data_IF_424893687774
#
_entry.id   IF_424893687774
#
_cell.length_a   1.000
_cell.length_b   1.000
_cell.length_c   1.000
_cell.angle_alpha   90.00
_cell.angle_beta   90.00
_cell.angle_gamma   90.00
#
_symmetry.space_group_name_H-M   'P 1'
#
loop_
_entity.id
_entity.type
_entity.pdbx_description
1 polymer ?
#
# COMPACT_ATOMS: atom_id res chain seq x y z
N UNK A 1 20.47 0.44 -3.76
CA UNK A 1 19.05 0.67 -3.31
C UNK A 1 18.77 -0.70 -2.84
N UNK A 2 17.86 -1.37 -2.05
CA UNK A 2 17.82 -2.57 -1.43
C UNK A 2 16.77 -3.28 -2.56
N UNK A 3 15.77 -2.76 -3.27
CA UNK A 3 14.83 -2.94 -4.34
C UNK A 3 15.05 -2.01 -5.38
N UNK A 4 14.35 -2.13 -6.15
CA UNK A 4 13.58 -0.70 -7.07
C UNK A 4 12.75 -2.02 -8.14
N UNK A 5 11.83 -0.94 -8.80
CA UNK A 5 11.17 -1.32 -9.80
C UNK A 5 10.85 -0.91 -11.10
N UNK A 6 11.72 -1.20 -11.59
CA UNK A 6 12.22 -0.85 -12.93
C UNK A 6 11.43 -1.91 -13.97
N UNK A 7 11.91 -2.96 -13.60
CA UNK A 7 11.23 -3.93 -14.49
C UNK A 7 9.79 -4.66 -14.08
N UNK A 8 9.02 -4.07 -13.11
CA UNK A 8 8.12 -4.76 -12.43
C UNK A 8 7.01 -4.20 -13.35
N UNK A 9 5.89 -5.17 -13.39
CA UNK A 9 4.66 -5.15 -13.87
C UNK A 9 3.45 -5.47 -12.78
N UNK A 10 2.33 -4.48 -13.50
CA UNK A 10 0.69 -5.41 -12.76
C UNK A 10 0.51 -6.35 -13.63
N UNK A 11 0.32 -7.44 -12.78
CA UNK A 11 0.01 -8.81 -13.32
C UNK A 11 -1.81 -8.84 -12.87
N UNK A 12 -2.47 -8.57 -11.83
CA UNK A 12 -3.58 -8.79 -11.62
C UNK A 12 -3.97 -7.56 -10.85
N UNK A 13 -5.06 -7.03 -10.72
CA UNK A 13 -5.35 -5.90 -10.13
C UNK A 13 -7.29 -6.28 -9.35
N UNK A 14 -7.53 -6.01 -8.17
CA UNK A 14 -8.56 -6.00 -7.59
C UNK A 14 -9.33 -4.49 -6.92
N UNK A 15 -9.94 -4.35 -7.38
CA UNK A 15 -10.72 -2.64 -6.74
C UNK A 15 -11.88 -3.16 -6.18
N UNK A 16 -11.76 -2.19 -4.58
CA UNK A 16 -12.94 -2.22 -3.90
C UNK A 16 -12.90 -0.45 -3.60
N UNK A 17 -13.92 -0.23 -3.29
CA UNK A 17 -14.04 0.69 -1.97
C UNK A 17 -14.62 0.41 -0.65
N UNK A 18 -14.05 1.14 0.00
CA UNK A 18 -13.79 1.10 1.53
C UNK A 18 -14.57 2.22 2.56
N UNK A 19 -15.45 2.14 2.87
CA UNK A 19 -15.48 3.46 4.05
C UNK A 19 -15.53 3.07 5.23
N UNK A 20 -16.01 4.47 5.83
CA UNK A 20 -15.59 4.05 7.43
C UNK A 20 -16.88 3.63 8.52
N UNK A 21 -16.65 2.70 9.12
CA UNK A 21 -18.00 1.97 10.18
C UNK A 21 -18.20 2.87 11.22
N UNK A 22 -17.41 3.51 11.75
CA UNK A 22 -18.03 4.45 12.78
C UNK A 22 -18.65 5.64 12.37
N UNK A 23 -18.55 6.17 11.12
CA UNK A 23 -19.33 6.82 10.08
C UNK A 23 -20.52 6.41 9.31
N UNK A 24 -20.44 5.07 9.59
CA UNK A 24 -21.90 4.31 8.42
C UNK A 24 -21.61 4.64 6.67
N UNK A 25 -20.47 5.06 6.68
CA UNK A 25 -19.77 4.95 5.24
C UNK A 25 -19.81 3.14 4.79
N UNK A 26 -20.71 3.50 3.80
CA UNK A 26 -20.48 1.75 3.40
C UNK A 26 -19.14 1.88 2.55
N UNK A 27 -19.39 0.25 1.98
CA UNK A 27 -18.29 -0.37 1.16
C UNK A 27 -18.84 -0.87 -0.46
N UNK A 28 -18.01 -0.69 -1.39
CA UNK A 28 -18.60 -1.17 -2.65
C UNK A 28 -17.07 -2.11 -3.02
N UNK A 29 -17.74 -3.43 -2.88
CA UNK A 29 -16.46 -4.76 -3.12
C UNK A 29 -16.74 -4.81 -4.75
N UNK A 30 -15.51 -5.30 -5.11
CA UNK A 30 -15.42 -5.94 -6.14
C UNK A 30 -16.30 -7.29 -5.97
N UNK A 31 -16.60 -7.57 -7.63
CA UNK A 31 -17.56 -8.65 -8.17
C UNK A 31 -16.17 -9.53 -8.72
N UNK A 32 -15.32 -8.96 -9.15
CA UNK A 32 -14.01 -9.91 -9.71
C UNK A 32 -13.01 -9.52 -10.36
N UNK A 33 -12.28 -9.70 -10.64
CA UNK A 33 -10.75 -8.47 -10.62
C UNK A 33 -10.53 -8.12 -12.10
N UNK A 34 -10.46 -7.01 -12.16
CA UNK A 34 -10.30 -5.49 -13.29
C UNK A 34 -9.36 -6.51 -14.54
N UNK A 35 -10.11 -6.14 -15.61
CA UNK A 35 -9.02 -6.38 -17.06
C UNK A 35 -9.03 -4.91 -17.70
N UNK A 36 -7.64 -4.83 -17.36
CA UNK A 36 -6.93 -3.71 -17.57
C UNK A 36 -6.11 -3.62 -19.34
N UNK A 37 -6.00 -2.92 -20.14
CA UNK A 37 -5.02 -2.72 -20.92
C UNK A 37 -3.53 -2.51 -20.17
N UNK A 38 -2.87 -2.76 -21.28
CA UNK A 38 -1.10 -2.91 -21.05
C UNK A 38 -0.62 -1.52 -20.38
N UNK A 39 -1.38 -0.12 -21.40
CA UNK A 39 -0.77 0.89 -21.00
C UNK A 39 -1.19 1.84 -19.19
N UNK A 40 -2.58 0.98 -19.10
CA UNK A 40 -3.02 1.12 -17.74
C UNK A 40 -2.44 0.50 -16.56
N UNK A 41 -2.34 -0.57 -16.89
CA UNK A 41 -1.69 -1.59 -16.45
C UNK A 41 0.02 -0.48 -15.90
N UNK A 42 0.74 -0.11 -17.05
CA UNK A 42 2.12 0.38 -16.86
C UNK A 42 1.50 1.77 -16.39
N UNK A 43 0.63 2.26 -16.42
CA UNK A 43 0.52 3.49 -15.39
C UNK A 43 0.69 3.28 -14.02
N UNK A 44 -0.18 2.22 -13.29
CA UNK A 44 -0.99 1.74 -12.46
C UNK A 44 0.18 1.57 -11.31
N UNK A 45 1.05 0.80 -11.94
CA UNK A 45 2.51 0.28 -11.77
C UNK A 45 3.53 1.32 -11.25
N UNK A 46 3.47 2.47 -12.22
CA UNK A 46 4.11 3.72 -11.71
C UNK A 46 3.50 4.05 -10.84
N UNK A 47 1.80 4.79 -10.48
CA UNK A 47 1.84 5.17 -10.04
C UNK A 47 1.73 4.49 -8.42
N UNK A 48 1.47 3.43 -8.00
CA UNK A 48 1.64 2.85 -6.91
C UNK A 48 2.88 2.25 -6.42
N UNK A 49 4.29 2.41 -7.16
CA UNK A 49 5.38 1.88 -6.72
C UNK A 49 6.28 2.79 -6.58
N UNK A 50 5.81 3.81 -7.35
CA UNK A 50 7.08 5.28 -6.99
C UNK A 50 7.31 6.08 -5.65
N UNK A 51 6.17 5.79 -5.00
CA UNK A 51 6.12 6.64 -3.75
C UNK A 51 6.62 6.03 -2.56
N UNK A 52 7.37 4.80 -2.56
CA UNK A 52 8.29 3.92 -2.66
C UNK A 52 9.88 3.77 -2.38
N UNK A 53 10.29 4.68 -1.52
CA UNK A 53 11.85 5.04 -1.24
C UNK A 53 12.69 5.26 -0.33
N UNK A 54 12.06 4.29 0.82
CA UNK A 54 12.47 4.20 2.16
C UNK A 54 13.43 3.10 1.96
N UNK A 55 14.65 3.22 2.95
CA UNK A 55 15.12 1.76 3.28
C UNK A 55 14.34 0.82 4.14
N UNK A 56 13.65 1.47 4.84
CA UNK A 56 13.22 0.59 6.11
C UNK A 56 11.91 -0.29 5.44
N UNK A 57 12.91 -1.59 6.07
CA UNK A 57 11.79 -2.70 6.01
C UNK A 57 10.91 -2.72 7.38
N UNK A 58 9.49 -3.34 6.81
CA UNK A 58 8.86 -3.86 7.43
C UNK A 58 8.63 -5.19 7.58
N UNK A 59 7.86 -6.18 8.75
CA UNK A 59 7.40 -7.25 8.57
C UNK A 59 5.86 -7.52 9.46
N UNK A 60 5.08 -8.52 9.48
CA UNK A 60 4.00 -8.52 9.77
C UNK A 60 3.96 -9.02 11.16
N UNK A 61 3.03 -8.62 12.28
CA UNK A 61 3.05 -8.94 13.46
C UNK A 61 1.78 -9.65 14.01
N UNK A 62 1.79 -10.53 14.56
CA UNK A 62 0.60 -10.76 15.71
C UNK A 62 1.08 -11.21 17.45
N UNK A 63 0.19 -10.48 18.09
CA UNK A 63 0.81 -11.17 19.41
C UNK A 63 0.71 -12.53 19.83
N UNK A 64 -0.14 -13.58 19.13
CA UNK A 64 -0.65 -14.94 19.57
C UNK A 64 0.32 -15.59 18.50
N UNK A 65 -0.31 -15.51 17.34
CA UNK A 65 0.54 -16.46 16.39
C UNK A 65 0.40 -15.23 14.85
N UNK A 66 1.14 -15.54 14.03
CA UNK A 66 1.50 -14.87 12.35
C UNK A 66 0.07 -15.48 11.65
N UNK A 67 -0.02 -16.66 11.75
CA UNK A 67 -1.40 -16.69 10.84
C UNK A 67 -2.58 -16.36 11.48
N UNK A 68 -2.73 -15.61 12.72
CA UNK A 68 -4.14 -14.87 13.27
C UNK A 68 -3.52 -13.44 12.39
N UNK A 69 -2.97 -12.84 11.68
CA UNK A 69 -2.45 -11.65 10.95
C UNK A 69 -3.77 -12.28 9.48
N UNK A 70 -5.16 -11.58 10.28
CA UNK A 70 -5.71 -11.55 8.83
C UNK A 70 -4.61 -11.17 7.44
N UNK A 71 -4.03 -10.05 7.27
CA UNK A 71 -3.66 -9.56 5.70
C UNK A 71 -2.53 -10.39 5.66
N UNK A 72 -1.57 -11.07 6.53
CA UNK A 72 -0.37 -11.99 6.27
C UNK A 72 -1.25 -13.65 5.19
N UNK A 73 -1.79 -13.54 6.27
CA UNK A 73 -2.93 -14.96 5.87
C UNK A 73 -3.01 -14.75 4.69
N UNK A 74 -4.04 -14.01 4.32
CA UNK A 74 -4.48 -13.79 2.90
C UNK A 74 -3.36 -13.34 1.66
N UNK A 75 -2.45 -12.47 1.87
CA UNK A 75 -1.17 -12.70 1.07
C UNK A 75 -0.38 -13.71 0.84
N UNK A 76 -0.35 -14.55 1.78
CA UNK A 76 0.50 -15.89 2.09
C UNK A 76 -0.30 -16.68 0.87
N UNK A 77 -1.82 -16.60 1.24
CA UNK A 77 -2.59 -17.80 0.30
C UNK A 77 -2.71 -17.13 -1.23
N UNK A 78 -2.46 -16.12 -1.57
CA UNK A 78 -2.14 -15.19 -3.11
C UNK A 78 -0.99 -15.94 -3.31
N UNK A 79 0.02 -15.74 -2.85
CA UNK A 79 1.44 -16.09 -3.51
C UNK A 79 1.40 -17.38 -3.41
N UNK A 80 0.79 -18.37 -2.44
CA UNK A 80 0.31 -19.81 -3.05
C UNK A 80 -0.33 -20.21 -3.96
N UNK A 81 -1.46 -19.51 -4.38
CA UNK A 81 -2.54 -19.36 -5.90
C UNK A 81 -2.89 -18.17 -6.32
N UNK A 82 -2.06 -17.62 -7.06
CA UNK A 82 -2.42 -16.24 -7.98
C UNK A 82 -3.60 -16.36 -8.11
N UNK A 83 -4.29 -17.20 -8.16
CA UNK A 83 -5.75 -16.85 -8.63
C UNK A 83 -6.85 -16.47 -7.28
N UNK A 84 -6.23 -16.84 -6.56
CA UNK A 84 -6.96 -16.56 -5.06
C UNK A 84 -7.25 -15.22 -5.15
N UNK A 85 -6.62 -14.73 -5.68
CA UNK A 85 -6.24 -12.83 -5.16
C UNK A 85 -8.02 -12.18 -5.20
N UNK A 86 -8.44 -12.51 -6.09
CA UNK A 86 -10.01 -12.03 -5.82
C UNK A 86 -10.69 -12.46 -4.28
N UNK A 87 -10.46 -13.71 -3.99
CA UNK A 87 -10.98 -14.35 -2.50
C UNK A 87 -10.48 -13.12 -1.54
N UNK A 88 -9.34 -13.52 -1.76
CA UNK A 88 -8.26 -13.10 -0.76
C UNK A 88 -8.52 -11.18 -0.26
N UNK A 89 -8.66 -10.33 -1.71
CA UNK A 89 -8.90 -9.36 -1.75
C UNK A 89 -9.92 -8.90 -1.14
N UNK A 90 -11.52 -9.46 -1.19
CA UNK A 90 -12.29 -9.43 -0.42
C UNK A 90 -12.10 -9.30 1.27
N UNK A 91 -11.28 -11.12 1.42
CA UNK A 91 -11.09 -10.53 3.06
C UNK A 91 -10.58 -9.37 3.29
N UNK A 92 -9.41 -9.05 2.91
CA UNK A 92 -8.39 -8.00 3.33
C UNK A 92 -9.52 -6.46 3.25
N UNK A 93 -10.49 -6.13 2.48
CA UNK A 93 -11.19 -5.38 2.36
C UNK A 93 -12.00 -5.69 3.40
N UNK A 94 -13.11 -6.34 3.59
CA UNK A 94 -14.05 -6.21 4.58
C UNK A 94 -12.94 -5.97 6.16
N UNK A 95 -11.77 -6.52 5.88
CA UNK A 95 -10.86 -6.53 7.50
C UNK A 95 -10.33 -5.24 7.66
N UNK A 96 -9.84 -4.34 6.41
CA UNK A 96 -9.58 -2.86 6.52
C UNK A 96 -11.12 -2.41 7.32
N UNK A 97 -12.42 -2.37 6.38
CA UNK A 97 -13.16 -2.11 6.78
C UNK A 97 -13.68 -2.27 8.86
N UNK A 98 -13.75 -3.23 8.50
CA UNK A 98 -13.74 -3.64 10.32
C UNK A 98 -12.49 -2.75 11.28
N UNK A 99 -11.62 -2.47 11.00
CA UNK A 99 -10.47 -1.32 11.66
C UNK A 99 -10.72 0.27 11.44
N UNK A 100 -11.67 0.40 10.33
CA UNK A 100 -11.66 1.93 9.93
C UNK A 100 -13.02 2.25 10.89
N UNK A 101 -12.94 2.59 11.74
CA UNK A 101 -13.46 2.95 13.20
C UNK A 101 -13.33 4.33 14.04
N UNK A 102 -12.87 5.08 13.33
CA UNK A 102 -11.99 6.26 13.95
C UNK A 102 -12.87 7.68 12.60
N UNK A 103 -13.41 8.61 12.87
CA UNK A 103 -14.17 9.70 12.25
C UNK A 103 -13.20 10.22 11.36
N UNK A 104 -11.75 10.18 12.09
CA UNK A 104 -10.40 10.55 11.37
C UNK A 104 -9.99 9.74 9.92
N UNK A 105 -10.36 8.32 9.96
CA UNK A 105 -9.93 7.28 9.03
C UNK A 105 -11.18 7.97 7.68
N UNK A 106 -10.53 8.94 6.43
CA UNK A 106 -11.46 8.63 5.27
C UNK A 106 -11.82 7.11 4.30
N UNK A 107 -12.88 7.04 4.07
CA UNK A 107 -14.02 6.28 3.08
C UNK A 107 -12.92 6.41 1.92
N UNK A 108 -12.67 5.60 0.76
CA UNK A 108 -11.94 5.72 -0.62
C UNK A 108 -11.39 4.28 -1.41
N UNK A 109 -11.15 4.37 -2.09
CA UNK A 109 -10.81 3.27 -3.59
C UNK A 109 -9.67 2.47 -2.49
N UNK A 110 -9.60 1.19 -2.69
CA UNK A 110 -8.40 0.03 -2.40
C UNK A 110 -8.41 -0.54 -3.40
N UNK A 111 -7.21 -0.65 -3.38
CA UNK A 111 -6.68 -1.73 -4.31
C UNK A 111 -5.55 -2.83 -4.05
N UNK A 112 -5.74 -3.82 -4.38
CA UNK A 112 -5.24 -5.10 -4.27
C UNK A 112 -4.55 -5.76 -5.10
N UNK A 113 -3.36 -5.86 -5.40
CA UNK A 113 -2.09 -5.77 -6.81
C UNK A 113 -1.35 -7.03 -6.72
N UNK A 114 -1.43 -7.72 -7.75
CA UNK A 114 -0.61 -8.54 -7.66
C UNK A 114 0.74 -8.49 -9.22
N UNK A 115 1.86 -8.35 -8.41
CA UNK A 115 3.15 -7.80 -9.33
C UNK A 115 3.95 -8.63 -9.26
N UNK A 116 4.65 -8.47 -10.44
CA UNK A 116 5.99 -9.90 -11.42
C UNK A 116 7.42 -8.65 -10.98
N UNK A 117 8.14 -9.76 -11.08
CA UNK A 117 9.65 -8.94 -11.21
C UNK A 117 10.17 -7.88 -10.46
N UNK A 118 9.09 -7.55 -9.45
CA UNK A 118 9.98 -6.75 -8.53
C UNK A 118 11.39 -6.99 -8.22
N UNK A 119 12.58 -6.44 -8.32
CA UNK A 119 13.84 -6.25 -8.04
C UNK A 119 14.21 -6.20 -6.55
N UNK A 120 14.26 -7.41 -5.79
CA UNK A 120 14.99 -7.27 -4.39
C UNK A 120 16.17 -8.16 -4.70
N UNK A 121 17.25 -7.26 -3.80
CA UNK A 121 18.48 -7.87 -3.66
C UNK A 121 18.97 -8.92 -4.45
N UNK A 122 18.81 -7.80 -6.00
CA UNK A 122 19.43 -8.24 -7.25
C UNK A 122 18.30 -9.44 -7.80
N UNK A 123 17.24 -9.76 -7.55
CA UNK A 123 16.65 -10.92 -7.71
C UNK A 123 15.12 -10.63 -7.91
N UNK A 124 15.14 -11.09 -8.93
CA UNK A 124 13.32 -10.46 -9.20
C UNK A 124 11.93 -11.54 -8.88
N UNK A 125 11.56 -10.80 -7.95
CA UNK A 125 10.81 -11.36 -7.29
C UNK A 125 9.26 -11.21 -7.49
N UNK A 126 7.95 -11.65 -7.07
CA UNK A 126 6.57 -11.14 -6.74
C UNK A 126 6.07 -10.48 -5.79
N UNK A 127 5.69 -9.82 -6.05
CA UNK A 127 5.21 -9.12 -4.47
C UNK A 127 3.55 -8.62 -4.88
N UNK A 128 2.58 -8.59 -3.84
CA UNK A 128 1.40 -7.97 -3.47
C UNK A 128 1.40 -7.12 -2.84
N UNK A 129 0.69 -5.88 -3.72
CA UNK A 129 1.02 -4.48 -3.37
C UNK A 129 -1.11 -4.46 -2.55
N UNK A 130 -0.93 -3.23 -1.41
CA UNK A 130 -1.84 -3.34 -0.96
C UNK A 130 -1.75 -1.33 -0.99
N UNK A 131 -2.76 -0.66 -1.31
CA UNK A 131 -3.08 0.33 -1.91
C UNK A 131 -4.34 0.91 -1.38
N UNK A 132 -4.39 2.25 -0.77
CA UNK A 132 -5.94 2.98 -0.54
C UNK A 132 -5.34 4.45 -1.01
N UNK A 133 -6.59 5.42 -1.46
CA UNK A 133 -6.42 6.48 -1.95
C UNK A 133 -7.86 7.25 -1.11
N UNK A 134 -7.74 8.03 -0.65
CA UNK A 134 -8.64 8.43 0.50
C UNK A 134 -8.64 10.18 -0.09
N UNK A 135 -8.05 10.80 -0.98
CA UNK A 135 -8.25 12.47 -1.22
C UNK A 135 -8.50 12.33 -2.83
N UNK A 136 -9.46 12.73 -3.03
CA UNK A 136 -9.46 13.24 -4.31
C UNK A 136 -9.67 14.63 -5.11
N UNK A 137 -8.18 15.17 -5.91
CA UNK A 137 -8.08 15.92 -6.51
C UNK A 137 -9.10 17.02 -7.37
N UNK A 138 -9.67 18.13 -7.38
CA UNK A 138 -10.45 18.70 -8.75
C UNK A 138 -9.22 18.64 -9.55
N UNK A 139 -9.81 18.65 -10.47
CA UNK A 139 -9.08 19.21 -12.42
C UNK A 139 -10.57 19.10 -13.04
N UNK A 140 -9.89 20.03 -13.96
CA UNK A 140 -10.75 20.71 -15.27
C UNK A 140 -10.20 20.01 -16.27
N UNK A 141 -11.70 19.40 -16.91
CA UNK A 141 -11.69 18.77 -18.25
C UNK A 141 -11.91 19.72 -19.08
N UNK A 142 -11.20 20.03 -20.19
CA UNK A 142 -11.47 21.13 -21.40
C UNK A 142 -12.23 19.88 -22.79
N UNK A 143 -13.37 19.90 -22.78
CA UNK A 143 -13.67 19.62 -23.93
C UNK A 143 -13.93 20.22 -25.37
N UNK A 144 -13.76 20.16 -26.60
CA UNK A 144 -13.46 21.11 -27.45
C UNK A 144 -14.45 19.87 -28.45
N UNK A 145 -15.43 21.17 -28.38
CA UNK A 145 -16.37 20.43 -29.70
C UNK A 145 -16.50 21.43 -30.92
N UNK A 146 -16.75 20.98 -32.26
CA UNK A 146 -16.88 21.58 -33.28
C UNK A 146 -17.02 23.18 -33.35
N UNK A 147 -17.53 23.85 -32.57
CA UNK A 147 -18.29 25.06 -32.42
C UNK A 147 -17.93 25.20 -30.85
N UNK A 148 -17.84 25.16 -29.76
CA UNK A 148 -17.31 25.13 -28.66
C UNK A 148 -16.27 24.42 -28.04
N UNK A 149 -16.52 25.62 -26.63
CA UNK A 149 -15.27 24.66 -25.86
C UNK A 149 -16.05 25.19 -24.22
N UNK A 150 -15.96 23.50 -23.77
CA UNK A 150 -16.68 23.41 -22.39
C UNK A 150 -15.91 23.06 -21.55
N UNK A 151 -15.71 23.48 -20.28
CA UNK A 151 -15.02 23.03 -19.21
C UNK A 151 -16.24 22.44 -18.05
N UNK A 152 -15.24 21.30 -17.57
CA UNK A 152 -15.75 20.01 -16.94
C UNK A 152 -15.04 20.18 -15.22
N UNK A 153 -15.51 20.48 -14.31
CA UNK A 153 -15.11 20.05 -13.01
C UNK A 153 -14.98 18.71 -12.79
N UNK A 154 -14.16 17.67 -12.90
CA UNK A 154 -14.31 16.45 -12.46
C UNK A 154 -13.33 16.10 -11.13
N UNK A 155 -13.52 14.96 -10.32
CA UNK A 155 -12.48 14.95 -9.12
C UNK A 155 -12.17 13.34 -9.36
N UNK A 156 -11.35 12.71 -9.25
CA UNK A 156 -10.04 12.21 -9.42
C UNK A 156 -8.99 11.91 -8.53
N UNK A 157 -8.50 10.34 -8.72
CA UNK A 157 -7.16 10.32 -8.18
C UNK A 157 -6.01 11.11 -8.60
N UNK A 158 -5.11 11.53 -8.05
CA UNK A 158 -3.89 12.29 -8.40
C UNK A 158 -3.05 10.46 -8.72
N UNK A 159 -2.59 10.50 -9.81
CA UNK A 159 -1.38 9.57 -9.90
C UNK A 159 -0.02 9.54 -9.14
N UNK A 160 -0.06 11.31 -9.04
CA UNK A 160 1.49 11.48 -8.37
C UNK A 160 0.99 11.09 -7.09
N UNK A 161 0.09 11.19 -6.19
CA UNK A 161 -0.35 11.05 -4.52
C UNK A 161 -0.73 9.58 -4.32
N UNK A 162 0.07 9.13 -3.99
CA UNK A 162 -0.30 7.51 -3.38
C UNK A 162 -0.54 8.40 -1.95
N UNK A 163 -1.73 7.77 -1.72
CA UNK A 163 -1.86 8.05 0.41
C UNK A 163 -1.51 7.13 0.82
N UNK A 164 -1.65 5.42 0.48
CA UNK A 164 -1.26 4.69 1.75
C UNK A 164 -1.03 3.49 0.67
N UNK A 165 -0.04 2.86 1.55
CA UNK A 165 0.33 1.63 0.34
C UNK A 165 1.40 0.79 1.38
N UNK A 166 1.04 -0.52 0.94
CA UNK A 166 2.06 -1.49 1.63
C UNK A 166 2.16 -2.36 0.71
N UNK A 167 3.41 -2.69 -0.07
CA UNK A 167 4.06 -3.87 -0.57
C UNK A 167 4.80 -4.96 0.16
N UNK A 168 4.06 -6.26 -0.14
CA UNK A 168 4.77 -7.25 0.35
C UNK A 168 5.70 -7.91 -0.72
N UNK A 169 6.63 -8.36 0.00
CA UNK A 169 7.81 -9.11 -1.87
C UNK A 169 7.38 -10.52 -0.81
N UNK A 170 7.76 -11.25 -1.60
CA UNK A 170 7.73 -12.96 -1.57
C UNK A 170 9.06 -13.37 -1.14
N UNK A 171 9.50 -12.96 -0.41
CA UNK A 171 10.80 -13.33 0.47
C UNK A 171 10.51 -13.73 1.71
N UNK A 172 11.42 -14.37 2.46
CA UNK A 172 11.72 -14.39 3.82
C UNK A 172 10.23 -14.59 4.13
N UNK A 173 9.80 -15.55 3.71
CA UNK A 173 8.05 -16.34 4.25
C UNK A 173 8.23 -17.01 5.56
N UNK A 174 9.08 -17.25 6.52
CA UNK A 174 9.23 -17.99 7.47
C UNK A 174 9.37 -16.71 8.76
N UNK A 175 10.32 -15.27 8.22
CA UNK A 175 10.37 -14.76 8.80
C UNK A 175 9.12 -13.40 9.02
N UNK A 176 7.87 -13.60 8.18
CA UNK A 176 6.65 -12.99 7.73
C UNK A 176 6.65 -11.48 6.91
N UNK A 177 7.56 -12.07 6.05
CA UNK A 177 7.81 -11.15 4.84
C UNK A 177 8.51 -10.36 5.03
N UNK A 178 9.55 -9.70 3.85
CA UNK A 178 9.52 -8.37 4.10
C UNK A 178 8.78 -7.16 3.37
N UNK A 179 8.09 -6.07 4.30
CA UNK A 179 7.27 -5.19 3.88
C UNK A 179 7.83 -3.94 3.20
N UNK A 180 7.31 -2.86 2.24
CA UNK A 180 7.67 -1.56 2.15
C UNK A 180 6.03 -1.15 3.01
N UNK A 181 6.30 0.32 3.67
CA UNK A 181 4.76 0.88 4.37
C UNK A 181 4.77 2.06 3.80
N UNK A 182 3.89 3.24 3.85
CA UNK A 182 3.81 4.23 3.09
C UNK A 182 2.38 4.70 3.82
N UNK A 183 2.71 5.71 4.68
CA UNK A 183 1.49 6.84 4.84
C UNK A 183 1.48 7.69 4.99
N UNK A 184 0.91 8.53 3.80
CA UNK A 184 1.59 9.55 3.32
C UNK A 184 0.27 10.94 4.71
N UNK A 185 -1.20 10.37 4.48
CA UNK A 185 -2.07 11.24 5.09
C UNK A 185 -1.77 11.58 6.77
N UNK A 186 -1.02 10.36 7.18
CA UNK A 186 -0.94 10.73 8.65
C UNK A 186 0.57 10.87 9.65
N UNK A 187 1.16 12.19 8.73
CA UNK A 187 2.59 12.62 9.26
C UNK A 187 2.87 12.68 10.68
N UNK A 188 0.98 13.42 11.31
CA UNK A 188 1.34 13.39 12.64
C UNK A 188 0.57 13.06 13.60
N UNK A 189 0.91 11.51 14.43
CA UNK A 189 0.11 10.66 15.00
C UNK A 189 -1.08 10.34 15.45
N UNK A 190 -1.84 10.85 14.89
CA UNK A 190 -3.09 10.91 15.16
C UNK A 190 -4.36 10.19 14.27
N UNK A 191 -3.34 8.76 13.44
CA UNK A 191 -3.95 7.18 13.54
C UNK A 191 -3.25 6.17 12.85
N UNK A 192 -2.66 5.59 13.43
CA UNK A 192 -1.86 4.78 13.67
C UNK A 192 -2.65 3.53 12.77
N UNK A 193 -3.59 3.45 12.48
CA UNK A 193 -4.70 2.30 11.86
C UNK A 193 -3.90 1.68 10.94
N UNK A 194 -3.87 2.37 9.68
CA UNK A 194 -3.21 1.72 8.60
C UNK A 194 -2.19 0.66 8.73
N UNK A 195 -0.59 0.96 9.60
CA UNK A 195 0.61 0.37 9.77
C UNK A 195 0.01 -0.68 11.32
N UNK A 196 -0.81 0.06 12.81
CA UNK A 196 -0.79 -0.77 13.48
C UNK A 196 -1.68 -1.60 13.39
N UNK A 197 -3.05 -0.79 13.20
CA UNK A 197 -4.42 -2.01 13.92
C UNK A 197 -4.55 -2.92 11.99
N UNK A 198 -4.71 -2.09 10.77
CA UNK A 198 -4.72 -2.98 9.94
C UNK A 198 -3.63 -4.09 9.61
N UNK A 199 -2.36 -3.57 9.21
CA UNK A 199 -1.29 -4.15 8.54
C UNK A 199 -0.19 -4.96 9.98
N UNK A 200 -0.93 -4.61 11.35
CA UNK A 200 0.26 -4.94 12.42
C UNK A 200 1.50 -5.11 11.85
N UNK A 201 2.04 -4.18 11.39
CA UNK A 201 3.60 -4.15 10.83
C UNK A 201 4.78 -3.18 11.45
N UNK A 202 5.38 -4.04 12.02
CA UNK A 202 6.80 -3.41 12.70
C UNK A 202 8.21 -3.63 11.85
N UNK A 203 8.76 -2.61 12.35
CA UNK A 203 10.45 -2.27 11.49
C UNK A 203 11.08 -4.11 11.68
N UNK A 204 11.19 -4.52 10.45
CA UNK A 204 12.55 -5.19 10.82
C UNK A 204 13.99 -4.69 11.05
N UNK A 205 14.32 -5.38 11.77
CA UNK A 205 15.45 -4.91 12.76
C UNK A 205 16.91 -5.76 11.74
N UNK A 206 16.58 -5.47 10.19
CA UNK A 206 18.19 -5.99 10.03
C UNK A 206 19.48 -5.23 10.12
N UNK A 207 20.16 -5.40 9.48
CA UNK A 207 21.91 -5.33 9.97
C UNK A 207 21.87 -3.49 9.24
N UNK A 208 21.40 -3.40 8.29
CA UNK A 208 21.10 -2.07 7.50
C UNK A 208 20.05 -0.80 8.34
N UNK A 209 19.13 -1.45 9.36
CA UNK A 209 18.28 -0.92 10.73
C UNK A 209 19.37 -0.84 11.67
N UNK A 210 20.31 -1.55 12.28
CA UNK A 210 20.69 -1.52 13.39
C UNK A 210 22.16 -0.47 13.04
N UNK A 211 22.52 -0.78 11.95
CA UNK A 211 23.28 0.38 11.41
C UNK A 211 22.84 1.61 11.62
N UNK A 212 21.36 2.24 10.69
CA UNK A 212 21.01 3.40 11.29
C UNK A 212 21.00 4.02 12.42
N UNK A 213 19.76 3.08 13.11
CA UNK A 213 19.92 3.54 14.61
C UNK A 213 20.90 3.67 15.33
N UNK A 214 22.21 3.05 15.30
CA UNK A 214 23.49 3.37 15.65
C UNK A 214 23.74 4.73 15.07
N UNK A 215 23.83 5.08 14.24
CA UNK A 215 24.50 6.25 13.35
C UNK A 215 23.29 7.44 14.33
N UNK A 216 22.09 6.97 14.23
CA UNK A 216 21.47 8.20 14.69
C UNK A 216 21.25 8.03 16.27
N UNK A 217 21.99 7.33 17.07
CA UNK A 217 21.80 7.95 18.25
C UNK A 217 23.36 8.47 18.51
N UNK A 218 24.30 8.13 17.97
CA UNK A 218 25.33 8.29 17.23
C UNK A 218 25.29 10.40 17.72
N UNK A 219 24.65 10.62 16.69
CA UNK A 219 24.65 11.90 16.00
C UNK A 219 23.50 12.63 16.79
N UNK A 220 22.84 12.17 17.86
CA UNK A 220 22.07 12.58 19.00
C UNK A 220 22.73 12.74 19.71
N UNK A 221 23.62 11.88 20.26
CA UNK A 221 24.64 12.10 21.47
C UNK A 221 26.05 13.21 21.31
N UNK A 222 26.43 13.45 20.23
CA UNK A 222 27.27 14.32 19.84
C UNK A 222 26.51 15.90 19.91
N UNK A 223 25.36 15.77 18.99
CA UNK A 223 24.74 17.01 19.35
C UNK A 223 24.27 17.66 20.67
N UNK A 224 24.07 17.04 21.72
CA UNK A 224 24.10 17.22 23.51
C UNK A 224 25.68 17.65 24.14
N UNK A 225 26.43 17.56 23.35
CA UNK A 225 27.44 18.09 23.92
C UNK A 225 28.30 19.55 23.38
N UNK A 226 27.07 20.03 22.62
CA UNK A 226 27.30 21.77 22.10
C UNK A 226 26.75 22.65 23.23
N UNK A 227 26.45 22.80 23.95
CA UNK A 227 25.95 23.24 25.65
C UNK A 227 27.10 23.21 26.44
#
# INVERSE_FOLDING_TARGET
>A
MKYDFVQSYLKDIVIHRVGNKFISEECVFAKHSSTLDEQFKLLLTHFFLKSFNSNDLYQFTNKVNLDLNVVYSCVKSIFENPVSIYEQSLNIAKYLYSKSIHPNIKGGEFFICYFKDCNFEEKLIDAVGIFKTEIKDTFLEVEQLSEEVILHEKHGININKLDKGCVVFNINKEDSYSLLVVDNVNKANSARYWKDDFLSAKIRHDDFYKTKYLLDLTKKFVKIEDF
#
